data_IF_037238504551
#
_entry.id   IF_037238504551
#
_cell.length_a   1.000
_cell.length_b   1.000
_cell.length_c   1.000
_cell.angle_alpha   90.00
_cell.angle_beta   90.00
_cell.angle_gamma   90.00
#
_symmetry.space_group_name_H-M   'P 1'
#
loop_
_entity.id
_entity.type
_entity.pdbx_description
1 polymer ?
#
# COMPACT_ATOMS: atom_id res chain seq x y z
N UNK A 1 3.46 -22.93 20.86
CA UNK A 1 3.22 -21.47 19.66
C UNK A 1 4.27 -20.63 19.21
N UNK A 2 4.21 -21.17 18.02
CA UNK A 2 4.91 -20.74 16.91
C UNK A 2 5.14 -19.19 16.89
N UNK A 3 5.52 -18.58 17.52
CA UNK A 3 5.72 -16.79 17.02
C UNK A 3 6.86 -16.98 15.63
N UNK A 4 5.50 -17.11 14.82
CA UNK A 4 5.80 -16.50 13.60
C UNK A 4 6.13 -15.28 13.19
N UNK A 5 7.64 -14.78 13.69
CA UNK A 5 8.17 -13.34 13.09
C UNK A 5 7.48 -13.37 11.64
N UNK A 6 6.94 -12.42 11.49
CA UNK A 6 6.34 -11.92 10.03
C UNK A 6 8.59 -11.30 9.56
N UNK A 7 9.08 -12.32 9.49
CA UNK A 7 10.68 -12.42 9.10
C UNK A 7 10.41 -11.16 7.55
N UNK A 8 9.97 -10.43 7.64
CA UNK A 8 10.01 -9.72 5.99
C UNK A 8 11.80 -9.65 6.03
N UNK A 9 12.23 -9.99 5.21
CA UNK A 9 13.29 -9.72 4.84
C UNK A 9 13.67 -8.43 4.40
N UNK A 10 14.79 -7.94 5.50
CA UNK A 10 15.03 -6.66 5.71
C UNK A 10 15.29 -5.65 4.95
N UNK A 11 14.18 -5.39 4.36
CA UNK A 11 13.98 -3.92 2.99
C UNK A 11 13.71 -2.96 3.66
N UNK A 12 14.52 -2.33 4.18
CA UNK A 12 13.91 -0.86 4.12
C UNK A 12 12.74 0.17 4.62
N UNK A 13 12.02 -0.57 5.68
CA UNK A 13 10.73 -0.05 6.29
C UNK A 13 11.15 1.43 6.98
N UNK A 14 11.97 1.39 7.88
CA UNK A 14 12.58 2.09 8.83
C UNK A 14 12.19 3.47 7.65
N UNK A 15 12.15 4.46 7.42
CA UNK A 15 11.62 5.78 6.79
C UNK A 15 10.21 5.67 6.51
N UNK A 16 9.46 4.29 6.35
CA UNK A 16 8.05 4.83 6.62
C UNK A 16 7.18 5.52 7.43
N UNK A 17 6.26 5.83 7.68
CA UNK A 17 5.56 6.62 8.57
C UNK A 17 4.74 5.23 9.96
N UNK A 18 4.42 5.39 11.13
CA UNK A 18 4.00 4.49 11.79
C UNK A 18 2.92 4.11 11.52
N UNK A 19 1.50 4.46 10.61
CA UNK A 19 0.61 4.19 10.17
C UNK A 19 0.67 3.22 9.16
N UNK A 20 2.05 3.34 7.96
CA UNK A 20 2.30 2.65 7.14
C UNK A 20 2.51 0.95 7.62
N UNK A 21 3.38 1.08 8.95
CA UNK A 21 3.82 0.08 9.31
C UNK A 21 2.62 -0.65 10.19
N UNK A 22 1.69 0.21 10.42
CA UNK A 22 0.35 -0.28 11.17
C UNK A 22 -0.59 -0.89 9.99
N UNK A 23 -0.70 -0.36 8.85
CA UNK A 23 -1.59 -0.81 7.71
C UNK A 23 -0.50 -2.43 7.47
N UNK A 24 0.71 -2.77 7.45
CA UNK A 24 1.28 -3.54 6.54
C UNK A 24 0.88 -4.70 7.88
N UNK A 25 1.13 -4.40 8.51
CA UNK A 25 1.16 -5.50 9.96
C UNK A 25 -0.60 -6.32 10.28
N UNK A 26 -1.25 -4.92 9.74
CA UNK A 26 -2.88 -5.60 9.53
C UNK A 26 -3.35 -6.20 8.43
N UNK A 27 -2.46 -5.61 7.56
CA UNK A 27 -2.84 -6.71 5.95
C UNK A 27 -2.38 -8.08 6.37
N UNK A 28 -0.93 -8.37 6.60
CA UNK A 28 -0.36 -9.42 6.89
C UNK A 28 -1.16 -10.50 8.14
N UNK A 29 -2.13 -9.66 9.03
CA UNK A 29 -2.56 -10.89 10.15
C UNK A 29 -4.33 -10.89 8.98
N UNK A 30 -5.06 -9.59 8.27
CA UNK A 30 -6.09 -9.95 7.31
C UNK A 30 -5.66 -11.17 6.46
N UNK A 31 -5.06 -11.07 5.70
CA UNK A 31 -4.53 -12.00 4.56
C UNK A 31 -3.71 -13.26 4.80
N UNK A 32 -3.25 -13.51 6.06
CA UNK A 32 -3.15 -14.66 6.51
C UNK A 32 -4.20 -15.70 7.03
N UNK A 33 -5.00 -14.81 7.72
CA UNK A 33 -6.35 -14.87 8.69
C UNK A 33 -7.41 -15.47 7.51
N UNK A 34 -7.32 -15.06 6.50
CA UNK A 34 -8.14 -15.63 5.26
C UNK A 34 -8.25 -17.16 4.67
N UNK A 35 -7.06 -17.77 5.38
CA UNK A 35 -6.86 -18.93 5.15
C UNK A 35 -7.95 -20.17 6.39
N UNK A 36 -8.62 -18.97 7.19
CA UNK A 36 -9.37 -19.53 8.35
C UNK A 36 -10.76 -18.56 7.86
N UNK A 37 -12.13 -19.17 8.24
CA UNK A 37 -13.07 -18.62 7.74
C UNK A 37 -13.58 -16.97 8.76
N UNK A 38 -13.47 -17.97 9.94
CA UNK A 38 -14.32 -17.18 10.70
C UNK A 38 -13.97 -15.45 11.17
N UNK A 39 -12.78 -15.32 11.26
CA UNK A 39 -11.52 -14.46 11.65
C UNK A 39 -11.51 -12.81 10.95
N UNK A 40 -12.35 -13.05 9.30
CA UNK A 40 -12.33 -12.15 8.50
C UNK A 40 -12.74 -10.79 8.33
N UNK A 41 -14.02 -10.94 8.39
CA UNK A 41 -14.97 -9.78 8.37
C UNK A 41 -14.32 -8.76 9.65
N UNK A 42 -13.88 -8.17 10.61
CA UNK A 42 -13.32 -7.99 11.83
C UNK A 42 -11.89 -7.29 11.34
N UNK A 43 -11.06 -8.43 11.07
CA UNK A 43 -9.73 -7.85 10.12
C UNK A 43 -9.42 -7.37 9.13
N UNK A 44 -10.43 -7.58 8.11
CA UNK A 44 -10.85 -7.09 6.53
C UNK A 44 -11.06 -5.49 6.78
N UNK A 45 -12.58 -4.83 8.10
CA UNK A 45 -13.03 -4.00 8.59
C UNK A 45 -11.96 -2.96 8.96
N UNK A 46 -11.15 -3.33 10.11
CA UNK A 46 -10.23 -2.84 10.93
C UNK A 46 -8.72 -2.56 9.37
N UNK A 47 -8.38 -2.90 8.65
CA UNK A 47 -7.66 -3.31 7.19
C UNK A 47 -8.40 -1.69 6.51
N UNK A 48 -9.67 -1.79 6.08
CA UNK A 48 -10.55 -0.81 5.59
C UNK A 48 -10.05 0.85 6.40
N UNK A 49 -10.32 0.77 7.80
CA UNK A 49 -10.12 1.48 8.66
C UNK A 49 -9.03 2.12 8.70
N UNK A 50 -7.68 1.69 8.60
CA UNK A 50 -6.17 1.91 8.68
C UNK A 50 -6.23 2.47 7.23
N UNK A 51 -6.77 1.90 5.88
CA UNK A 51 -6.45 2.51 4.35
C UNK A 51 -6.95 3.80 4.15
N UNK A 52 -9.01 3.88 5.39
CA UNK A 52 -9.25 5.25 4.99
C UNK A 52 -8.74 6.34 5.44
N UNK A 53 -7.74 6.34 6.72
CA UNK A 53 -7.15 7.00 7.78
C UNK A 53 -6.16 7.63 7.33
N UNK A 54 -5.24 6.95 5.82
CA UNK A 54 -4.19 7.44 5.05
C UNK A 54 -4.60 8.67 4.46
N UNK A 55 -2.94 9.83 4.57
CA UNK A 55 -3.07 10.80 3.68
C UNK A 55 -1.97 10.94 3.05
N UNK A 56 -1.37 11.65 2.15
CA UNK A 56 -0.70 12.10 1.20
C UNK A 56 0.34 12.06 2.11
N UNK A 57 0.43 12.73 2.96
CA UNK A 57 1.75 13.37 4.07
C UNK A 57 2.10 11.85 4.78
N UNK A 58 1.80 10.67 4.45
CA UNK A 58 1.63 9.27 5.39
C UNK A 58 2.79 8.87 4.27
N UNK A 59 2.63 8.96 2.94
CA UNK A 59 3.66 8.13 1.64
C UNK A 59 4.11 9.28 1.18
N UNK A 60 4.38 10.96 2.05
CA UNK A 60 5.63 11.56 1.54
C UNK A 60 5.35 11.98 0.22
N UNK A 61 4.27 11.89 -0.84
CA UNK A 61 3.75 12.63 -1.53
C UNK A 61 3.74 14.09 -1.79
N UNK A 62 4.86 14.53 -1.99
CA UNK A 62 4.67 15.99 -1.93
C UNK A 62 3.85 16.51 -3.39
N UNK A 63 2.84 17.54 -3.12
CA UNK A 63 2.35 17.52 -4.54
C UNK A 63 3.29 18.25 -5.46
N UNK A 64 3.27 17.64 -6.46
CA UNK A 64 3.99 17.45 -7.70
C UNK A 64 3.65 19.31 -7.79
N UNK A 65 4.87 19.98 -8.02
CA UNK A 65 4.22 21.18 -8.56
C UNK A 65 4.84 20.69 -9.98
N UNK A 66 3.92 20.78 -11.10
CA UNK A 66 3.72 21.07 -12.19
C UNK A 66 4.72 22.29 -12.71
N UNK A 67 6.09 21.88 -12.94
CA UNK A 67 7.06 22.72 -13.87
C UNK A 67 7.03 21.59 -14.72
N UNK A 68 6.28 21.84 -16.28
CA UNK A 68 6.81 21.64 -17.80
C UNK A 68 8.29 21.66 -17.59
N UNK A 69 9.35 20.54 -16.90
CA UNK A 69 10.71 20.82 -17.09
C UNK A 69 10.76 20.07 -18.64
N UNK A 70 11.03 21.03 -19.44
CA UNK A 70 10.99 20.81 -21.10
C UNK A 70 12.38 19.23 -21.20
N UNK A 71 11.85 18.35 -21.51
CA UNK A 71 12.82 17.30 -22.18
C UNK A 71 12.08 15.18 -22.44
N UNK A 72 10.54 15.34 -21.63
CA UNK A 72 10.19 14.11 -22.01
C UNK A 72 8.79 14.34 -21.36
N UNK A 73 8.12 13.43 -21.97
CA UNK A 73 6.44 13.31 -22.06
C UNK A 73 6.50 12.36 -20.91
N UNK A 74 5.86 12.38 -19.95
CA UNK A 74 5.74 12.05 -17.94
C UNK A 74 5.27 11.47 -18.55
N UNK A 75 5.44 9.93 -17.93
CA UNK A 75 4.46 8.69 -17.96
C UNK A 75 3.25 8.58 -17.51
N UNK A 76 1.99 8.50 -18.23
CA UNK A 76 0.53 8.71 -17.65
C UNK A 76 0.07 8.03 -16.38
N UNK A 77 1.21 6.97 -15.81
CA UNK A 77 0.92 6.13 -14.64
C UNK A 77 2.24 6.11 -14.26
N UNK A 78 2.99 6.33 -12.83
CA UNK A 78 3.76 5.89 -12.06
C UNK A 78 3.80 5.31 -10.75
N UNK A 79 4.02 3.64 -10.63
CA UNK A 79 3.74 2.47 -10.04
C UNK A 79 5.24 3.30 -8.86
N UNK A 80 4.49 3.39 -7.57
CA UNK A 80 5.17 3.83 -6.72
C UNK A 80 4.82 1.79 -5.39
N UNK A 81 6.18 1.57 -5.40
CA UNK A 81 6.01 -0.29 -4.87
C UNK A 81 6.16 0.64 -2.82
N UNK A 82 5.14 -0.04 -2.33
CA UNK A 82 5.19 0.16 -1.16
C UNK A 82 5.89 -1.09 -0.35
N UNK A 83 5.01 -2.20 -0.28
CA UNK A 83 5.70 -3.52 0.37
C UNK A 83 5.12 -4.77 -0.56
N UNK A 84 5.82 -5.74 -0.78
CA UNK A 84 5.91 -6.98 -1.02
C UNK A 84 6.31 -8.22 -0.04
N UNK A 85 5.26 -8.65 0.00
CA UNK A 85 5.27 -9.96 1.05
C UNK A 85 5.20 -11.44 0.44
N UNK A 86 4.79 -12.44 0.79
CA UNK A 86 4.46 -13.66 0.63
C UNK A 86 2.76 -13.54 0.43
N UNK A 87 2.09 -13.26 1.23
CA UNK A 87 0.69 -13.60 1.41
C UNK A 87 0.08 -11.68 0.85
N UNK A 88 0.50 -10.94 0.68
CA UNK A 88 0.02 -9.72 -0.13
C UNK A 88 1.49 -8.58 -0.50
N UNK A 89 1.13 -7.73 -1.82
CA UNK A 89 1.89 -6.61 -2.06
C UNK A 89 1.06 -5.12 -2.02
N UNK A 90 1.43 -4.33 -1.66
CA UNK A 90 1.04 -2.97 -1.78
C UNK A 90 1.74 -1.75 -2.70
N UNK A 91 0.36 -1.22 -3.22
CA UNK A 91 1.79 -0.33 -4.01
C UNK A 91 0.72 0.53 -4.10
N UNK A 92 0.85 1.81 -4.63
CA UNK A 92 -0.15 3.26 -5.21
C UNK A 92 0.28 3.46 -6.75
N UNK A 93 -0.67 3.89 -7.25
CA UNK A 93 -0.69 4.72 -8.85
C UNK A 93 -0.82 6.04 -8.42
N UNK A 94 0.84 6.70 -9.00
CA UNK A 94 0.53 8.02 -9.39
C UNK A 94 -0.28 8.37 -10.77
N UNK A 95 -1.71 9.11 -10.71
CA UNK A 95 -1.92 9.53 -12.02
C UNK A 95 -1.56 10.73 -12.62
N UNK A 96 -1.47 11.23 -13.60
CA UNK A 96 -0.95 12.10 -14.15
C UNK A 96 -2.82 12.72 -15.08
N UNK A 97 -2.96 13.96 -14.57
CA UNK A 97 -4.32 14.56 -15.29
C UNK A 97 -4.61 13.97 -16.22
N UNK A 98 -6.06 13.79 -16.03
CA UNK A 98 -6.42 12.92 -17.66
C UNK A 98 -6.15 11.55 -17.62
N UNK A 99 -5.55 10.92 -17.04
CA UNK A 99 -4.84 9.27 -16.65
C UNK A 99 -6.05 8.94 -15.90
N UNK A 100 -6.75 7.77 -16.03
CA UNK A 100 -7.34 6.84 -15.48
C UNK A 100 -7.28 5.24 -15.41
N UNK A 101 -7.26 4.97 -14.18
CA UNK A 101 -6.69 3.27 -14.28
C UNK A 101 -8.34 2.47 -14.61
N UNK A 102 -8.60 1.93 -15.39
CA UNK A 102 -9.62 0.87 -15.17
C UNK A 102 -9.38 -0.71 -14.67
N UNK A 103 -9.72 -0.84 -13.57
CA UNK A 103 -9.99 -1.99 -13.61
C UNK A 103 -10.92 -3.31 -13.98
N UNK A 104 -10.31 -4.10 -14.93
CA UNK A 104 -11.35 -5.34 -15.69
C UNK A 104 -11.45 -6.04 -14.43
N UNK A 105 -13.08 -6.71 -13.96
CA UNK A 105 -13.33 -7.48 -13.33
C UNK A 105 -13.28 -8.91 -14.31
N UNK A 106 -12.33 -9.58 -13.46
CA UNK A 106 -12.47 -10.58 -13.81
C UNK A 106 -12.89 -12.05 -12.87
#
# INVERSE_FOLDING_TARGET
>A
MANVSCDARVGHWDHKTPLIKKIAKQACITYRVLKSSADVADSQSELILLLTALRAADLKIAPRKSKPCGGAPEPPVTYMHICETVVFSMGMFLLRPGASCTTTRT
#
